data_IF_499509665317
#
_entry.id   IF_499509665317
#
_cell.length_a   1.000
_cell.length_b   1.000
_cell.length_c   1.000
_cell.angle_alpha   90.00
_cell.angle_beta   90.00
_cell.angle_gamma   90.00
#
_symmetry.space_group_name_H-M   'P 1'
#
loop_
_entity.id
_entity.type
_entity.pdbx_description
1 polymer ?
#
# COMPACT_ATOMS: atom_id res chain seq x y z
N UNK A 1 10.41 17.75 -1.03
CA UNK A 1 10.71 15.96 -1.31
C UNK A 1 9.45 15.31 -1.25
N UNK A 2 9.27 14.76 -2.63
CA UNK A 2 7.69 13.98 -3.29
C UNK A 2 7.44 13.15 -2.18
N UNK A 3 6.11 13.33 -1.27
CA UNK A 3 5.36 11.85 -0.91
C UNK A 3 4.86 10.92 -1.74
N UNK A 4 5.44 9.53 -1.79
CA UNK A 4 5.03 8.80 -2.55
C UNK A 4 3.74 8.32 -2.23
N UNK A 5 2.47 8.83 -2.85
CA UNK A 5 1.38 9.09 -2.69
C UNK A 5 0.62 8.12 -2.24
N UNK A 6 1.22 6.22 -3.12
CA UNK A 6 0.31 4.92 -3.10
C UNK A 6 0.93 4.30 -2.53
N UNK A 7 0.86 3.26 -2.03
CA UNK A 7 1.62 1.74 -1.86
C UNK A 7 0.46 1.15 -2.39
N UNK A 8 1.10 -0.12 -3.53
CA UNK A 8 0.53 -1.18 -4.23
C UNK A 8 1.20 -2.36 -4.08
N UNK A 9 0.58 -3.08 -3.76
CA UNK A 9 0.83 -5.15 -3.53
C UNK A 9 0.01 -5.82 -4.21
N UNK A 10 0.27 -6.88 -4.86
CA UNK A 10 -0.15 -8.27 -5.25
C UNK A 10 -0.52 -9.07 -4.74
N UNK A 11 0.52 -8.84 -3.06
CA UNK A 11 0.13 -10.14 -2.18
C UNK A 11 -1.18 -9.78 -1.34
N UNK A 12 -1.73 -10.80 -1.21
CA UNK A 12 -3.08 -10.59 0.33
C UNK A 12 -2.57 -10.61 1.31
N UNK A 13 -1.15 -11.00 1.97
CA UNK A 13 -0.95 -10.77 3.08
C UNK A 13 -0.70 -10.06 3.42
N UNK A 14 0.20 -8.98 2.97
CA UNK A 14 0.40 -7.51 2.54
C UNK A 14 -0.53 -6.27 2.40
N UNK A 15 -1.36 -6.72 2.09
CA UNK A 15 -2.67 -6.02 1.41
C UNK A 15 -3.77 -6.09 2.87
N UNK A 16 -3.57 -7.10 3.60
CA UNK A 16 -4.43 -7.74 4.77
C UNK A 16 -3.29 -6.60 6.10
N UNK A 17 -2.20 -6.90 6.07
CA UNK A 17 -0.81 -6.00 6.99
C UNK A 17 -1.24 -4.38 6.95
N UNK A 18 -1.45 -4.48 5.52
CA UNK A 18 -1.75 -2.81 5.81
C UNK A 18 -2.77 -2.22 5.65
N UNK A 19 -4.04 -3.04 5.74
CA UNK A 19 -5.64 -2.26 6.26
C UNK A 19 -5.47 -2.54 7.69
N UNK A 20 -4.67 -3.61 8.33
CA UNK A 20 -4.61 -3.70 9.43
C UNK A 20 -4.00 -2.41 10.80
N UNK A 21 -2.91 -2.25 9.69
CA UNK A 21 -1.91 -0.85 10.12
C UNK A 21 -3.12 0.44 9.40
N UNK A 22 -3.86 0.60 9.40
CA UNK A 22 -5.21 1.76 9.00
C UNK A 22 -4.65 2.59 7.60
N UNK A 23 -4.55 2.00 6.88
CA UNK A 23 -4.34 2.48 5.36
C UNK A 23 -5.38 2.50 4.69
N UNK A 24 -5.94 3.80 4.10
CA UNK A 24 -7.39 3.62 2.90
C UNK A 24 -7.02 2.99 1.72
N UNK A 25 -7.58 1.86 1.89
CA UNK A 25 -7.48 1.00 0.60
C UNK A 25 -7.92 1.74 -0.64
N UNK A 26 -7.84 2.31 -1.74
CA UNK A 26 -8.49 2.80 -3.04
C UNK A 26 -8.41 2.00 -4.19
N UNK A 27 -8.40 0.84 -4.04
CA UNK A 27 -8.51 -0.07 -5.04
C UNK A 27 -8.15 -1.48 -5.00
N UNK A 28 -8.95 -2.12 -4.84
CA UNK A 28 -8.45 -3.63 -4.85
C UNK A 28 -9.34 -4.77 -5.59
N UNK A 29 -8.44 -5.13 -6.44
CA UNK A 29 -9.33 -6.15 -7.72
C UNK A 29 -8.11 -6.81 -8.82
N UNK A 30 -8.47 -7.63 -9.39
CA UNK A 30 -7.43 -8.63 -10.37
C UNK A 30 -6.14 -8.81 -9.84
N UNK A 31 -6.14 -9.03 -8.55
CA UNK A 31 -4.97 -9.27 -8.03
C UNK A 31 -4.16 -8.00 -7.28
N UNK A 32 -4.58 -7.22 -7.43
CA UNK A 32 -3.65 -5.63 -7.00
C UNK A 32 -4.92 -4.94 -6.14
N UNK A 33 -3.61 -4.47 -5.19
CA UNK A 33 -4.35 -3.33 -4.32
C UNK A 33 -3.33 -2.50 -4.11
N UNK A 34 -4.29 -1.32 -3.87
CA UNK A 34 -3.47 -0.15 -3.48
C UNK A 34 -3.78 0.82 -2.91
N UNK A 35 -3.37 1.64 -2.03
CA UNK A 35 -3.37 2.39 -0.56
C UNK A 35 -2.64 3.68 -0.73
N UNK A 36 -3.90 4.32 0.16
CA UNK A 36 -2.91 5.61 0.51
C UNK A 36 -2.00 5.43 1.23
N UNK A 37 -0.72 6.22 0.88
CA UNK A 37 0.80 6.07 1.56
C UNK A 37 0.49 7.62 2.58
N UNK A 38 0.03 7.17 4.04
CA UNK A 38 0.02 8.64 4.87
C UNK A 38 1.00 8.86 5.46
N UNK A 39 2.21 8.88 4.79
CA UNK A 39 3.88 9.53 4.94
C UNK A 39 4.38 8.75 6.33
N UNK A 40 3.77 8.68 7.41
CA UNK A 40 4.29 8.40 8.55
C UNK A 40 3.54 6.98 9.34
N UNK A 41 3.96 6.16 8.72
CA UNK A 41 3.36 4.67 9.11
C UNK A 41 4.25 4.07 9.14
N UNK A 42 4.99 3.48 9.97
CA UNK A 42 5.75 2.25 10.81
C UNK A 42 5.34 1.06 10.31
N UNK A 43 5.47 0.29 9.30
CA UNK A 43 4.82 -0.38 9.24
C UNK A 43 5.51 -1.98 9.68
N UNK A 44 5.16 -2.17 11.26
CA UNK A 44 5.57 -3.33 12.15
C UNK A 44 4.84 -4.71 11.58
N UNK A 45 5.64 -5.88 10.87
CA UNK A 45 5.09 -6.73 10.30
C UNK A 45 4.58 -7.06 8.55
N UNK A 46 5.16 -5.49 7.90
CA UNK A 46 4.78 -5.46 6.63
C UNK A 46 6.14 -5.75 6.16
N UNK A 47 5.58 -6.62 5.17
CA UNK A 47 7.40 -7.04 4.06
C UNK A 47 7.12 -6.28 3.14
N UNK A 48 8.00 -4.97 3.29
CA UNK A 48 7.97 -3.56 2.36
C UNK A 48 8.94 -4.10 0.89
N UNK A 49 9.32 -5.32 1.14
CA UNK A 49 9.82 -5.31 -0.44
C UNK A 49 8.96 -5.81 -1.12
N UNK A 50 7.69 -6.20 -0.83
CA UNK A 50 6.27 -6.94 -1.63
C UNK A 50 5.57 -5.34 -1.95
N UNK A 51 5.86 -4.23 -1.47
CA UNK A 51 5.09 -3.10 -1.68
C UNK A 51 5.97 -2.15 -2.95
N UNK A 52 5.27 -1.64 -3.49
CA UNK A 52 5.73 -0.62 -4.35
C UNK A 52 5.27 0.70 -4.28
N UNK A 53 6.22 1.72 -4.29
CA UNK A 53 5.33 3.22 -4.41
C UNK A 53 5.29 3.87 -5.55
N UNK A 54 3.96 4.71 -5.81
CA UNK A 54 3.74 5.54 -6.73
C UNK A 54 3.19 6.68 -6.10
N UNK A 55 3.72 7.73 -7.30
CA UNK A 55 2.85 9.42 -7.18
C UNK A 55 1.60 9.33 -7.90
N UNK A 56 1.47 8.20 -8.85
CA UNK A 56 0.01 8.59 -9.63
C UNK A 56 -0.19 7.37 -9.28
N UNK A 57 -2.21 7.24 -9.16
CA UNK A 57 -2.86 6.46 -9.66
C UNK A 57 -2.92 6.03 -9.96
N UNK A 58 -2.67 4.76 -10.78
CA UNK A 58 -2.88 3.92 -11.33
C UNK A 58 -3.47 2.23 -11.54
N UNK A 59 -4.52 2.05 -12.34
CA UNK A 59 -5.21 0.67 -11.93
C UNK A 59 -4.75 -0.40 -12.86
#
# INVERSE_FOLDING_TARGET
MALKKFIKTSDVETAKNLRNAGLYEVYGGNGEFVFVNSGSMNFSGVDTSKIRYSDMLTF
#
